data_IF_067217748216
#
_entry.id   IF_067217748216
#
_cell.length_a   1.000
_cell.length_b   1.000
_cell.length_c   1.000
_cell.angle_alpha   90.00
_cell.angle_beta   90.00
_cell.angle_gamma   90.00
#
_symmetry.space_group_name_H-M   'P 1'
#
loop_
_entity.id
_entity.type
_entity.pdbx_description
1 polymer ?
#
# COMPACT_ATOMS: atom_id res chain seq x y z
N UNK A 1 -15.19 -0.40 -24.40
CA UNK A 1 -15.25 0.15 -22.73
C UNK A 1 -14.65 1.85 -22.96
N UNK A 2 -13.23 2.36 -23.34
CA UNK A 2 -13.10 3.66 -23.57
C UNK A 2 -12.44 3.99 -24.71
N UNK A 3 -12.93 3.30 -25.49
CA UNK A 3 -12.83 3.81 -27.12
C UNK A 3 -11.54 3.80 -28.14
N UNK A 4 -10.53 4.23 -27.37
CA UNK A 4 -8.74 4.16 -27.90
C UNK A 4 -8.03 4.50 -26.61
N UNK A 5 -6.94 3.98 -27.16
CA UNK A 5 -5.72 3.86 -25.79
C UNK A 5 -5.38 5.03 -24.73
N UNK A 6 -5.55 6.59 -25.47
CA UNK A 6 -5.08 7.90 -25.28
C UNK A 6 -6.64 7.79 -24.30
N UNK A 7 -7.60 7.53 -24.19
CA UNK A 7 -8.77 7.89 -23.33
C UNK A 7 -8.66 6.96 -21.74
N UNK A 8 -7.04 6.35 -22.12
CA UNK A 8 -7.33 5.41 -20.66
C UNK A 8 -6.18 6.42 -19.77
N UNK A 9 -5.34 7.80 -20.36
CA UNK A 9 -4.62 8.16 -19.76
C UNK A 9 -5.63 9.26 -18.53
N UNK A 10 -5.57 9.55 -17.60
CA UNK A 10 -5.65 9.92 -16.50
C UNK A 10 -6.80 8.70 -15.50
N UNK A 11 -6.61 7.59 -16.26
CA UNK A 11 -7.80 6.76 -15.19
C UNK A 11 -7.01 6.23 -13.81
N UNK A 12 -8.18 6.34 -12.97
CA UNK A 12 -7.96 5.89 -11.61
C UNK A 12 -7.68 4.54 -11.22
N UNK A 13 -6.99 3.76 -10.42
CA UNK A 13 -6.92 2.47 -10.12
C UNK A 13 -8.05 1.96 -9.65
N UNK A 14 -9.01 2.81 -8.79
CA UNK A 14 -10.24 2.74 -8.00
C UNK A 14 -11.00 2.41 -9.15
N UNK A 15 -11.68 2.94 -10.02
CA UNK A 15 -12.58 2.62 -10.94
C UNK A 15 -12.16 1.69 -11.86
N UNK A 16 -10.83 1.41 -12.20
CA UNK A 16 -10.38 0.02 -13.20
C UNK A 16 -10.29 -0.95 -12.00
N UNK A 17 -10.40 -1.18 -10.34
CA UNK A 17 -10.98 -2.09 -9.89
C UNK A 17 -12.33 -2.47 -9.64
N UNK A 18 -13.15 -1.31 -9.64
CA UNK A 18 -14.85 -2.38 -9.65
C UNK A 18 -14.64 -2.33 -11.17
N UNK A 19 -14.35 -2.27 -12.27
CA UNK A 19 -14.78 -2.39 -13.61
C UNK A 19 -14.27 -4.03 -13.85
N UNK A 20 -13.61 -4.12 -13.04
CA UNK A 20 -12.56 -5.74 -13.16
C UNK A 20 -13.10 -6.29 -12.36
N UNK A 21 -13.62 -6.03 -11.02
CA UNK A 21 -14.44 -7.04 -9.92
C UNK A 21 -15.57 -7.25 -10.07
N UNK A 22 -16.72 -5.88 -10.43
CA UNK A 22 -18.07 -5.56 -10.34
C UNK A 22 -17.78 -5.66 -8.71
N UNK A 23 -17.38 -5.14 -7.58
CA UNK A 23 -17.09 -4.45 -6.40
C UNK A 23 -17.43 -3.23 -6.16
N UNK A 24 -16.82 -2.74 -4.96
CA UNK A 24 -16.88 -1.33 -4.95
C UNK A 24 -15.74 -1.22 -4.40
N UNK A 25 -14.96 -0.13 -4.64
CA UNK A 25 -14.14 0.83 -4.10
C UNK A 25 -14.43 1.69 -3.42
N UNK A 26 -13.40 1.82 -2.14
CA UNK A 26 -12.57 2.73 -1.19
C UNK A 26 -11.66 3.39 -1.08
N UNK A 27 -11.17 4.57 -2.01
CA UNK A 27 -10.10 5.34 -1.52
C UNK A 27 -10.20 5.82 -0.08
N UNK A 28 -8.77 5.63 0.57
CA UNK A 28 -8.38 6.52 2.10
C UNK A 28 -7.12 6.94 1.33
N UNK A 29 -7.11 8.22 2.36
CA UNK A 29 -5.90 9.46 1.85
C UNK A 29 -5.45 9.45 3.14
N UNK A 30 -4.03 8.79 3.43
CA UNK A 30 -3.18 8.47 4.03
C UNK A 30 -2.58 9.83 5.09
N UNK A 31 -2.57 10.75 4.49
CA UNK A 31 -2.76 12.22 4.98
C UNK A 31 -3.54 13.15 5.66
N UNK A 32 -5.02 13.27 5.20
CA UNK A 32 -5.91 13.54 5.36
C UNK A 32 -6.40 12.86 6.77
N UNK A 33 -6.59 11.71 6.97
CA UNK A 33 -6.71 10.75 8.00
C UNK A 33 -6.12 10.85 9.33
N UNK A 34 -4.55 11.40 9.24
CA UNK A 34 -3.59 11.74 10.12
C UNK A 34 -3.17 10.48 10.67
N UNK A 35 -3.03 9.38 9.78
CA UNK A 35 -2.53 8.59 10.35
C UNK A 35 -1.53 8.01 10.45
N UNK A 36 -0.29 8.57 10.60
CA UNK A 36 0.92 8.79 10.77
C UNK A 36 1.34 9.08 12.32
N UNK A 37 0.60 9.91 12.56
CA UNK A 37 0.52 10.84 13.77
C UNK A 37 -0.35 9.89 15.06
N UNK A 38 -1.51 9.79 14.83
CA UNK A 38 -2.66 9.07 16.11
C UNK A 38 -2.59 7.59 15.99
N UNK A 39 -1.79 6.91 16.53
CA UNK A 39 -1.91 5.30 16.98
C UNK A 39 -3.52 4.36 16.35
N UNK A 40 -4.01 5.29 17.37
CA UNK A 40 -5.45 4.31 17.34
C UNK A 40 -6.14 4.16 15.88
N UNK A 41 -5.83 5.53 15.42
CA UNK A 41 -6.84 4.95 13.54
C UNK A 41 -5.62 4.55 12.80
N UNK A 42 -4.27 4.59 13.11
CA UNK A 42 -3.14 3.38 12.62
C UNK A 42 -3.81 1.93 12.84
N UNK A 43 -3.97 1.83 13.87
CA UNK A 43 -4.80 0.64 14.14
C UNK A 43 -5.91 0.25 13.86
N UNK A 44 -6.99 1.23 13.63
CA UNK A 44 -8.57 1.01 12.76
C UNK A 44 -8.28 0.44 11.28
N UNK A 45 -7.13 1.13 11.03
CA UNK A 45 -6.72 1.22 8.94
C UNK A 45 -6.05 -0.52 9.65
N UNK A 46 -5.09 -0.54 10.00
CA UNK A 46 -4.57 -1.90 9.26
C UNK A 46 -5.80 -2.75 10.13
N UNK A 47 -6.94 -2.73 10.70
CA UNK A 47 -7.79 -3.97 11.30
C UNK A 47 -8.68 -3.94 10.25
N UNK A 48 -8.97 -2.50 9.43
CA UNK A 48 -9.57 -2.03 8.02
C UNK A 48 -9.08 -3.49 6.35
N UNK A 49 -7.66 -3.08 7.05
CA UNK A 49 -7.15 -3.61 5.81
C UNK A 49 -6.59 -5.55 5.74
N UNK A 50 -6.79 -5.99 7.14
CA UNK A 50 -6.73 -7.04 7.19
C UNK A 50 -8.09 -7.47 7.28
N UNK A 51 -9.22 -6.90 7.49
CA UNK A 51 -10.76 -7.52 6.76
C UNK A 51 -10.56 -7.76 5.24
N UNK A 52 -10.29 -6.72 5.09
CA UNK A 52 -10.79 -6.56 3.76
C UNK A 52 -9.79 -7.77 2.82
N UNK A 53 -8.19 -7.62 3.02
CA UNK A 53 -7.60 -8.76 2.63
C UNK A 53 -8.43 -10.45 3.21
N UNK A 54 -8.48 -10.53 4.22
CA UNK A 54 -9.40 -12.26 4.61
C UNK A 54 -10.58 -12.67 3.88
N UNK A 55 -11.11 -10.96 3.49
CA UNK A 55 -12.58 -11.53 2.52
C UNK A 55 -11.72 -11.41 0.84
N UNK A 56 -10.95 -11.43 0.75
CA UNK A 56 -10.61 -11.31 -0.71
C UNK A 56 -10.41 -10.04 -1.53
N UNK A 57 -10.45 -8.95 -1.12
CA UNK A 57 -10.42 -7.97 -1.50
C UNK A 57 -9.02 -7.72 -2.08
N UNK A 58 -9.47 -6.94 -2.96
CA UNK A 58 -7.95 -6.20 -3.82
C UNK A 58 -7.33 -5.11 -2.65
N UNK A 59 -6.78 -4.89 -2.61
CA UNK A 59 -6.01 -3.22 -2.28
C UNK A 59 -4.90 -2.84 -2.95
N UNK A 60 -5.11 -1.68 -2.96
CA UNK A 60 -3.77 -0.98 -4.22
C UNK A 60 -3.52 0.18 -3.42
N UNK A 61 -2.15 0.40 -3.25
CA UNK A 61 -1.63 1.62 -2.61
C UNK A 61 -0.86 2.50 -3.23
N UNK A 62 -0.84 3.88 -3.35
CA UNK A 62 0.55 4.73 -4.48
C UNK A 62 0.56 5.78 -4.00
N UNK A 63 1.99 6.46 -4.16
CA UNK A 63 2.03 7.75 -3.26
C UNK A 63 1.76 8.72 -4.66
N UNK A 64 1.02 9.85 -3.78
CA UNK A 64 0.55 10.94 -5.06
C UNK A 64 1.65 11.79 -5.04
N UNK A 65 2.19 12.39 -5.97
CA UNK A 65 3.43 13.36 -6.49
C UNK A 65 3.13 14.63 -6.29
N UNK A 66 3.31 15.67 -5.35
CA UNK A 66 3.16 16.57 -5.26
C UNK A 66 3.25 18.24 -6.52
N UNK A 67 2.68 18.79 -6.77
CA UNK A 67 2.59 19.94 -7.75
C UNK A 67 4.25 20.06 -8.10
N UNK A 68 4.50 20.18 -9.04
CA UNK A 68 5.86 19.80 -9.46
C UNK A 68 6.84 18.86 -9.26
N UNK A 69 6.83 17.85 -8.71
CA UNK A 69 7.75 16.58 -9.04
C UNK A 69 7.72 16.14 -9.90
N UNK A 70 8.20 15.09 -9.96
CA UNK A 70 9.04 14.58 -11.36
C UNK A 70 7.78 13.53 -11.28
N UNK A 71 6.89 12.99 -11.79
CA UNK A 71 6.15 11.79 -12.17
C UNK A 71 7.32 10.46 -12.14
N UNK A 72 6.75 9.67 -11.42
CA UNK A 72 7.66 8.18 -11.70
C UNK A 72 9.35 8.30 -10.99
N UNK A 73 9.35 9.69 -10.34
CA UNK A 73 11.05 9.72 -9.46
C UNK A 73 10.81 8.14 -8.10
N UNK A 74 12.02 7.97 -8.14
CA UNK A 74 12.21 6.71 -7.27
C UNK A 74 13.01 7.87 -5.88
N UNK A 75 12.20 7.48 -4.99
CA UNK A 75 13.07 8.35 -3.40
C UNK A 75 13.77 7.34 -3.18
N UNK A 76 14.45 8.06 -2.03
CA UNK A 76 15.57 7.28 -1.22
C UNK A 76 15.17 6.22 -0.67
N UNK A 77 14.00 5.98 0.15
CA UNK A 77 13.58 4.81 0.25
C UNK A 77 13.24 3.28 -0.58
N UNK A 78 14.04 3.40 -2.25
CA UNK A 78 13.44 2.57 -3.06
C UNK A 78 12.20 2.40 -3.86
N UNK A 79 10.80 3.59 -3.38
CA UNK A 79 9.48 3.27 -3.80
C UNK A 79 9.50 4.60 -4.37
N UNK A 80 8.33 4.26 -5.57
CA UNK A 80 8.25 5.49 -6.59
C UNK A 80 6.79 6.30 -6.58
N UNK A 81 7.04 7.64 -6.84
CA UNK A 81 6.14 8.46 -7.26
C UNK A 81 5.25 8.38 -8.32
N UNK A 82 3.98 8.57 -7.84
CA UNK A 82 2.75 8.18 -9.08
C UNK A 82 2.27 6.90 -9.26
N UNK A 83 3.38 5.76 -8.51
CA UNK A 83 3.34 4.56 -9.23
C UNK A 83 2.34 3.81 -8.25
N UNK A 84 1.37 2.64 -8.31
CA UNK A 84 0.55 1.93 -7.85
C UNK A 84 1.20 0.57 -7.45
N UNK A 85 1.03 0.32 -6.09
CA UNK A 85 1.83 -1.17 -5.37
C UNK A 85 0.01 -1.82 -5.43
N UNK A 86 0.54 -3.12 -5.62
CA UNK A 86 -0.33 -4.53 -5.13
C UNK A 86 -0.12 -4.79 -3.97
N UNK A 87 -1.28 -4.95 -2.81
CA UNK A 87 -1.14 -5.32 -1.31
C UNK A 87 -1.57 -6.80 -1.64
N UNK A 88 -0.42 -7.70 -1.56
CA UNK A 88 -0.49 -9.24 -1.41
C UNK A 88 -0.47 -10.02 -0.43
N UNK A 89 -0.15 -9.37 1.12
CA UNK A 89 -0.74 -10.35 2.32
C UNK A 89 -0.89 -8.77 3.56
N UNK A 90 -1.35 -8.93 4.52
CA UNK A 90 -1.85 -8.13 5.64
C UNK A 90 -1.70 -8.96 6.67
N UNK A 91 -0.87 -9.13 7.25
CA UNK A 91 -0.42 -10.04 8.90
C UNK A 91 0.17 -9.67 9.97
N UNK A 92 -0.19 -10.16 11.38
CA UNK A 92 0.01 -9.81 12.55
C UNK A 92 1.12 -10.76 12.85
N UNK A 93 2.05 -10.68 13.01
CA UNK A 93 3.20 -11.65 13.05
C UNK A 93 3.94 -11.63 14.49
N UNK A 94 3.66 -12.41 15.45
CA UNK A 94 4.74 -13.10 16.44
C UNK A 94 5.84 -13.10 16.98
N UNK A 95 6.49 -12.08 17.17
CA UNK A 95 8.40 -12.04 17.11
C UNK A 95 8.20 -13.02 18.36
N UNK A 96 8.89 -14.40 18.17
CA UNK A 96 9.41 -14.98 18.95
C UNK A 96 10.41 -14.59 20.32
N UNK A 97 10.82 -14.84 21.28
CA UNK A 97 11.37 -14.92 22.14
C UNK A 97 12.66 -14.37 22.30
N UNK A 98 13.41 -15.10 21.58
CA UNK A 98 14.69 -14.74 20.83
C UNK A 98 14.80 -13.01 20.54
N UNK A 99 13.55 -12.36 19.52
CA UNK A 99 13.92 -11.37 18.64
C UNK A 99 12.96 -10.57 19.73
N UNK A 100 12.49 -10.76 20.79
CA UNK A 100 11.98 -9.68 21.59
C UNK A 100 12.80 -9.07 22.11
N UNK A 101 13.61 -9.08 22.99
CA UNK A 101 14.94 -8.08 23.20
C UNK A 101 15.29 -7.42 22.19
N UNK A 102 15.01 -7.95 20.82
CA UNK A 102 15.39 -6.90 20.01
C UNK A 102 14.65 -5.81 19.81
N UNK A 103 13.57 -6.00 19.57
CA UNK A 103 12.02 -5.45 18.88
C UNK A 103 11.12 -4.85 20.38
N UNK A 104 11.59 -5.17 21.76
CA UNK A 104 10.99 -4.39 22.64
C UNK A 104 8.98 -4.61 22.07
N UNK A 105 8.56 -5.94 21.30
CA UNK A 105 7.33 -6.28 20.79
C UNK A 105 6.95 -7.81 20.89
N UNK A 106 5.90 -8.02 21.61
CA UNK A 106 5.44 -9.46 21.11
C UNK A 106 5.16 -9.46 19.47
N UNK A 107 4.67 -8.41 19.20
CA UNK A 107 3.72 -8.86 17.60
C UNK A 107 3.46 -7.39 16.72
N UNK A 108 3.62 -7.53 15.32
CA UNK A 108 4.26 -6.95 14.40
C UNK A 108 3.09 -6.95 13.68
N UNK A 109 3.13 -5.43 12.92
CA UNK A 109 1.71 -5.71 12.17
C UNK A 109 2.27 -5.00 10.76
N UNK A 110 2.51 -6.30 10.16
CA UNK A 110 3.14 -6.18 8.52
C UNK A 110 2.28 -6.46 7.44
N UNK A 111 2.29 -5.45 6.03
CA UNK A 111 2.12 -5.53 5.25
C UNK A 111 3.18 -5.76 3.57
N UNK A 112 2.91 -6.81 3.23
CA UNK A 112 3.78 -7.07 2.02
C UNK A 112 2.84 -7.10 0.93
N UNK A 113 3.98 -6.24 -0.22
CA UNK A 113 3.71 -5.13 -1.14
C UNK A 113 4.07 -6.07 -2.71
N UNK A 114 3.86 -5.50 -3.74
CA UNK A 114 4.44 -5.79 -5.02
C UNK A 114 4.70 -5.01 -6.00
N UNK A 115 5.94 -5.03 -6.56
CA UNK A 115 5.80 -3.46 -7.35
C UNK A 115 5.47 -3.93 -8.99
N UNK A 116 4.70 -3.97 -9.44
CA UNK A 116 4.17 -4.40 -10.81
C UNK A 116 5.48 -4.40 -11.71
N UNK A 117 6.25 -3.30 -11.76
CA UNK A 117 6.97 -3.08 -12.93
C UNK A 117 8.64 -4.34 -12.71
N UNK A 118 8.59 -4.59 -11.30
CA UNK A 118 9.80 -5.51 -11.02
C UNK A 118 10.99 -4.86 -11.28
N UNK A 119 11.42 -3.84 -11.15
CA UNK A 119 12.55 -3.23 -11.36
C UNK A 119 12.69 -2.25 -9.39
N UNK A 120 12.29 -1.74 -8.83
CA UNK A 120 12.69 -1.55 -7.68
C UNK A 120 11.99 -1.75 -6.31
N UNK A 121 12.63 -1.93 -5.52
CA UNK A 121 12.35 -2.54 -4.50
C UNK A 121 12.36 -1.87 -2.97
N UNK A 122 11.43 -1.37 -2.18
CA UNK A 122 11.91 -1.03 -0.47
C UNK A 122 13.04 -1.33 0.08
N UNK A 123 14.00 -0.69 0.22
CA UNK A 123 15.12 -0.79 1.02
C UNK A 123 15.66 -0.36 2.40
N UNK A 124 13.92 -0.12 2.98
CA UNK A 124 14.04 -0.05 4.74
C UNK A 124 14.09 -1.18 5.49
N UNK A 125 13.33 -1.19 6.86
CA UNK A 125 13.31 -2.25 8.07
C UNK A 125 12.21 -2.97 6.72
N UNK A 126 12.58 -4.72 7.14
CA UNK A 126 12.03 -5.68 6.32
C UNK A 126 12.14 -5.93 5.15
N UNK A 127 13.09 -4.80 4.34
CA UNK A 127 13.46 -5.53 3.20
C UNK A 127 13.91 -6.46 3.35
N UNK A 128 14.88 -7.20 1.70
CA UNK A 128 15.47 -8.48 1.80
C UNK A 128 16.49 -8.41 2.04
N UNK A 129 17.42 -7.13 1.65
CA UNK A 129 18.97 -6.61 1.65
C UNK A 129 19.28 -6.40 3.07
#
# INVERSE_FOLDING_TARGET
LNGCYEALDGGNTADALVDFTGGVSEPVALDEENCSGDLEKRKRLYQNLLKAHSRKSLISCSIRPESGDQLEAQMGCGLVKGHAYGVTDVRKVRIGEGLMSYFNKEKLYMVRMRNPWGSTEWNGPWSDA
#
